data_IF_160096790604
#
_entry.id   IF_160096790604
#
_cell.length_a   1.000
_cell.length_b   1.000
_cell.length_c   1.000
_cell.angle_alpha   90.00
_cell.angle_beta   90.00
_cell.angle_gamma   90.00
#
_symmetry.space_group_name_H-M   'P 1'
#
loop_
_entity.id
_entity.type
_entity.pdbx_description
1 polymer ?
#
# COMPACT_ATOMS: atom_id res chain seq x y z
N UNK A 1 -35.21 -2.50 -6.49
CA UNK A 1 -35.23 -1.80 -5.16
C UNK A 1 -34.79 0.26 -5.59
N UNK A 2 -36.18 0.67 -5.58
CA UNK A 2 -36.98 1.92 -4.96
C UNK A 2 -36.99 3.07 -5.83
N UNK A 3 -37.99 3.05 -6.42
CA UNK A 3 -38.71 4.78 -6.91
C UNK A 3 -38.95 5.34 -5.39
N UNK A 4 -37.94 5.77 -5.07
CA UNK A 4 -38.45 6.80 -3.93
C UNK A 4 -38.73 7.93 -5.20
N UNK A 5 -40.20 8.57 -4.75
CA UNK A 5 -41.03 9.27 -5.53
C UNK A 5 -39.89 10.57 -5.11
N UNK A 6 -39.86 11.06 -6.57
CA UNK A 6 -38.75 12.56 -6.81
C UNK A 6 -39.93 13.69 -5.86
N UNK A 7 -39.67 14.54 -5.23
CA UNK A 7 -40.51 15.76 -4.86
C UNK A 7 -41.58 16.17 -5.72
N UNK A 8 -41.60 16.27 -6.81
CA UNK A 8 -42.27 16.48 -7.81
C UNK A 8 -43.75 15.91 -7.45
N UNK A 9 -43.53 14.53 -7.54
CA UNK A 9 -44.13 13.18 -7.25
C UNK A 9 -44.85 13.13 -6.17
N UNK A 10 -44.25 13.23 -5.48
CA UNK A 10 -44.59 13.67 -3.77
C UNK A 10 -46.27 14.53 -3.72
N UNK A 11 -45.49 15.71 -4.19
CA UNK A 11 -46.41 16.70 -4.51
C UNK A 11 -47.48 16.70 -4.94
N UNK A 12 -47.41 16.62 -5.71
CA UNK A 12 -49.07 15.93 -6.64
C UNK A 12 -50.00 14.80 -5.69
N UNK A 13 -49.47 13.84 -5.49
CA UNK A 13 -49.75 12.67 -4.39
C UNK A 13 -50.79 13.55 -3.29
N UNK A 14 -49.76 14.16 -2.78
CA UNK A 14 -50.38 14.97 -1.61
C UNK A 14 -51.89 16.10 -2.00
N UNK A 15 -51.79 16.63 -3.17
CA UNK A 15 -52.61 17.43 -3.64
C UNK A 15 -53.74 16.51 -3.92
N UNK A 16 -54.19 15.23 -4.07
CA UNK A 16 -54.84 14.56 -4.65
C UNK A 16 -55.58 13.93 -3.48
N UNK A 17 -54.57 13.64 -2.82
CA UNK A 17 -55.17 13.10 -1.07
C UNK A 17 -55.93 14.29 -0.38
N UNK A 18 -55.29 15.33 -0.17
CA UNK A 18 -55.97 16.33 0.06
C UNK A 18 -57.06 17.13 -0.70
N UNK A 19 -57.41 16.99 -2.04
CA UNK A 19 -58.23 16.83 -2.58
C UNK A 19 -59.77 15.69 -2.59
N UNK A 20 -59.30 15.02 -1.55
CA UNK A 20 -60.34 13.72 -1.54
C UNK A 20 -60.48 12.28 -2.83
N UNK A 21 -59.54 13.04 -3.76
CA UNK A 21 -59.73 12.19 -5.05
C UNK A 21 -59.16 10.84 -5.27
N UNK A 22 -57.61 10.79 -4.11
CA UNK A 22 -56.82 9.89 -4.44
C UNK A 22 -57.91 8.65 -3.88
N UNK A 23 -57.56 7.43 -4.66
CA UNK A 23 -57.77 5.89 -3.99
C UNK A 23 -57.66 5.32 -2.66
N UNK A 24 -58.77 5.20 -1.56
CA UNK A 24 -58.41 4.75 -0.43
C UNK A 24 -56.87 3.66 -0.21
N UNK A 25 -56.40 3.25 -1.04
CA UNK A 25 -55.41 2.29 -0.85
C UNK A 25 -53.73 3.57 -0.80
N UNK A 26 -53.93 4.27 -1.79
CA UNK A 26 -53.23 5.41 -2.09
C UNK A 26 -53.02 6.29 -1.07
N UNK A 27 -54.31 6.85 -0.68
CA UNK A 27 -54.27 7.52 0.95
C UNK A 27 -53.78 7.16 1.95
N UNK A 28 -54.05 5.93 2.31
CA UNK A 28 -53.46 4.74 3.18
C UNK A 28 -51.75 4.98 3.23
N UNK A 29 -51.49 4.67 2.32
CA UNK A 29 -49.49 4.55 1.55
C UNK A 29 -49.27 5.90 1.72
N UNK A 30 -49.62 7.18 1.51
CA UNK A 30 -49.31 8.44 1.31
C UNK A 30 -49.36 8.84 2.71
N UNK A 31 -50.09 8.98 4.06
CA UNK A 31 -50.33 9.10 5.09
C UNK A 31 -48.95 8.30 5.91
N UNK A 32 -48.90 6.99 5.70
CA UNK A 32 -47.52 6.07 6.34
C UNK A 32 -46.17 6.63 5.64
N UNK A 33 -46.10 7.24 4.14
CA UNK A 33 -45.05 7.60 4.14
C UNK A 33 -44.56 8.95 4.44
N UNK A 34 -45.71 9.83 4.70
CA UNK A 34 -46.00 11.30 5.34
C UNK A 34 -45.31 10.85 6.55
N UNK A 35 -45.88 10.25 7.62
CA UNK A 35 -45.58 10.14 8.92
C UNK A 35 -43.81 9.52 8.60
N UNK A 36 -43.68 8.56 8.00
CA UNK A 36 -42.07 8.14 7.71
C UNK A 36 -41.48 9.19 7.34
N UNK A 37 -41.60 10.10 6.91
CA UNK A 37 -41.02 11.41 6.11
C UNK A 37 -41.03 12.40 7.34
N UNK A 38 -41.99 12.49 8.31
CA UNK A 38 -41.35 13.50 9.11
C UNK A 38 -41.02 12.87 10.58
N UNK A 39 -40.66 11.93 10.87
CA UNK A 39 -39.95 10.97 11.59
C UNK A 39 -38.65 11.03 10.95
N UNK A 40 -37.90 11.11 9.57
CA UNK A 40 -37.05 10.95 9.21
C UNK A 40 -36.26 12.68 9.20
N UNK A 41 -37.40 13.74 9.11
CA UNK A 41 -36.93 15.15 9.53
C UNK A 41 -36.77 15.38 11.22
N UNK A 42 -37.18 14.53 11.84
CA UNK A 42 -36.65 14.57 13.63
C UNK A 42 -35.47 13.78 13.97
N UNK A 43 -34.70 12.98 12.97
CA UNK A 43 -33.14 12.64 12.82
C UNK A 43 -32.71 13.73 12.10
N UNK A 44 -32.63 14.78 11.70
CA UNK A 44 -32.04 15.70 10.84
C UNK A 44 -31.68 16.08 9.30
N UNK A 45 -30.97 16.30 9.24
CA UNK A 45 -30.37 16.29 7.61
C UNK A 45 -29.54 15.38 7.58
N UNK A 46 -29.39 14.23 6.88
CA UNK A 46 -28.27 13.29 6.48
C UNK A 46 -26.47 13.95 6.70
N UNK A 47 -25.76 13.42 7.36
CA UNK A 47 -24.61 13.69 7.26
C UNK A 47 -24.17 12.97 5.71
N UNK A 48 -23.95 14.27 5.02
CA UNK A 48 -22.92 13.32 3.77
C UNK A 48 -21.72 13.46 3.90
N UNK A 49 -20.97 11.83 3.53
CA UNK A 49 -19.58 11.42 3.75
C UNK A 49 -19.13 11.29 2.18
N UNK A 50 -18.03 11.61 1.90
CA UNK A 50 -16.69 11.35 1.00
C UNK A 50 -16.37 10.03 1.00
N UNK A 51 -16.47 9.48 0.12
CA UNK A 51 -14.66 8.23 0.59
C UNK A 51 -13.36 9.01 -0.12
N UNK A 52 -12.71 8.94 0.78
CA UNK A 52 -10.85 9.86 1.04
C UNK A 52 -10.44 9.23 -0.12
N UNK A 53 -9.58 10.01 -1.57
CA UNK A 53 -8.99 9.89 -2.63
C UNK A 53 -7.55 10.01 -2.13
N UNK A 54 -7.63 10.93 -1.09
CA UNK A 54 -6.12 11.36 -1.18
C UNK A 54 -6.02 11.19 0.48
N UNK A 55 -4.58 11.12 1.43
CA UNK A 55 -4.68 11.24 2.26
C UNK A 55 -3.74 12.94 2.76
N UNK A 56 -3.15 13.36 1.92
CA UNK A 56 -2.35 15.03 2.18
C UNK A 56 -3.43 15.73 2.66
N UNK A 57 -5.01 15.56 2.53
CA UNK A 57 -5.75 16.76 3.00
C UNK A 57 -5.58 16.59 4.69
N UNK A 58 -5.68 15.35 5.18
CA UNK A 58 -5.69 15.24 6.69
C UNK A 58 -4.43 15.53 7.06
N UNK A 59 -3.19 15.12 6.56
CA UNK A 59 -2.03 15.69 6.96
C UNK A 59 -1.82 17.09 7.10
N UNK A 60 -2.15 17.66 6.33
CA UNK A 60 -2.08 19.15 6.14
C UNK A 60 -3.11 20.01 7.19
N UNK A 61 -3.90 19.09 7.95
CA UNK A 61 -4.97 19.90 8.53
C UNK A 61 -4.31 19.03 10.17
N UNK A 62 -3.66 17.89 10.00
CA UNK A 62 -2.86 17.86 11.33
C UNK A 62 -1.47 18.69 11.89
N UNK A 63 -0.90 19.47 10.26
CA UNK A 63 -0.12 20.18 10.78
C UNK A 63 -0.32 21.28 10.67
N UNK A 64 -1.32 21.91 10.69
CA UNK A 64 -2.39 23.49 10.71
C UNK A 64 -2.84 23.35 12.32
N UNK A 65 -3.23 22.40 12.64
CA UNK A 65 -4.00 21.85 13.91
C UNK A 65 -2.93 22.46 15.33
N UNK A 66 -1.89 23.15 14.91
CA UNK A 66 -0.88 23.46 16.14
C UNK A 66 -0.49 24.54 15.73
N UNK A 67 0.22 25.87 15.87
CA UNK A 67 1.58 26.59 15.74
C UNK A 67 2.65 26.36 15.26
N UNK A 68 3.79 26.16 14.59
CA UNK A 68 4.63 25.61 13.79
C UNK A 68 5.84 26.70 13.86
N UNK A 69 7.10 25.86 14.12
CA UNK A 69 8.13 27.03 13.74
C UNK A 69 9.49 26.43 13.40
N UNK A 70 10.41 26.98 12.71
CA UNK A 70 11.36 26.41 12.27
C UNK A 70 12.10 25.27 13.04
N UNK A 71 11.76 25.36 13.79
CA UNK A 71 12.38 24.23 14.90
C UNK A 71 11.31 22.73 14.87
N UNK A 72 10.29 22.97 14.84
CA UNK A 72 9.44 21.91 14.71
C UNK A 72 9.40 20.96 13.09
N UNK A 73 10.47 21.89 12.21
CA UNK A 73 10.80 21.01 10.65
C UNK A 73 11.92 20.58 11.10
N UNK A 74 12.09 19.06 10.12
CA UNK A 74 11.34 18.72 9.22
C UNK A 74 10.47 17.72 10.34
N UNK A 75 8.85 18.15 9.97
CA UNK A 75 8.20 17.21 10.52
C UNK A 75 7.48 16.15 9.25
N UNK A 76 7.29 14.75 9.67
CA UNK A 76 7.24 13.87 8.93
C UNK A 76 5.70 12.98 9.54
N UNK A 77 4.91 13.02 8.60
CA UNK A 77 3.65 12.52 9.12
C UNK A 77 3.46 11.29 8.01
N UNK A 78 3.36 9.67 8.67
CA UNK A 78 3.11 8.77 7.37
C UNK A 78 1.57 8.06 8.45
N UNK A 79 1.29 7.35 7.13
CA UNK A 79 0.27 6.41 7.31
C UNK A 79 0.03 5.26 6.67
N UNK A 80 -0.45 4.21 6.94
CA UNK A 80 -0.88 3.24 5.84
C UNK A 80 -2.56 3.48 5.31
N UNK A 81 -2.69 4.66 4.59
CA UNK A 81 -3.94 5.19 4.79
C UNK A 81 -5.16 4.53 3.30
N UNK A 82 -6.19 3.79 3.49
CA UNK A 82 -7.31 3.38 2.38
C UNK A 82 -7.71 4.73 1.86
N UNK A 83 -7.38 4.58 0.25
CA UNK A 83 -8.19 5.99 -0.43
C UNK A 83 -9.00 4.95 -1.67
N UNK A 84 -10.20 5.72 -1.95
CA UNK A 84 -11.16 5.45 -2.60
C UNK A 84 -10.54 6.57 -4.31
N UNK A 85 -10.75 5.26 -5.74
CA UNK A 85 -10.86 6.52 -6.41
C UNK A 85 -11.43 5.65 -7.69
N UNK A 86 -12.42 6.71 -8.29
CA UNK A 86 -13.16 6.27 -8.99
C UNK A 86 -12.67 5.61 -10.97
N UNK A 87 -11.67 4.70 -10.97
CA UNK A 87 -10.94 4.35 -11.81
C UNK A 87 -12.04 3.69 -12.77
N UNK A 88 -11.68 4.41 -14.25
CA UNK A 88 -12.64 3.24 -14.99
C UNK A 88 -12.70 2.08 -15.44
N UNK A 89 -14.03 1.73 -16.05
CA UNK A 89 -14.05 -0.09 -15.69
C UNK A 89 -12.74 -0.73 -17.05
N UNK A 90 -12.74 -0.24 -17.81
CA UNK A 90 -11.43 -0.75 -18.55
C UNK A 90 -10.00 -0.33 -18.22
N UNK A 91 -9.58 0.27 -16.81
CA UNK A 91 -8.92 0.49 -16.44
C UNK A 91 -8.43 -0.57 -15.32
N UNK A 92 -9.30 -1.17 -14.92
CA UNK A 92 -8.48 -1.87 -13.98
C UNK A 92 -8.18 -2.87 -14.30
N UNK A 93 -7.17 -3.37 -13.55
CA UNK A 93 -6.16 -4.66 -14.17
C UNK A 93 -5.69 -5.40 -12.76
N UNK A 94 -6.06 -5.88 -12.12
CA UNK A 94 -6.11 -7.47 -11.09
C UNK A 94 -5.34 -6.16 -9.86
N UNK A 95 -4.83 -6.82 -9.53
CA UNK A 95 -4.12 -6.00 -8.01
C UNK A 95 -3.52 -4.70 -8.87
N UNK A 96 -2.44 -4.50 -9.81
CA UNK A 96 -1.90 -3.16 -10.25
C UNK A 96 -2.51 -2.23 -10.43
N UNK A 97 -4.11 -2.18 -10.78
CA UNK A 97 -5.22 -0.93 -10.14
C UNK A 97 -6.34 -1.21 -10.26
N UNK A 98 -7.09 -0.77 -8.82
CA UNK A 98 -8.28 -1.04 -8.04
C UNK A 98 -8.57 0.42 -8.05
N UNK A 99 -9.80 0.28 -7.27
CA UNK A 99 -10.63 1.17 -7.07
C UNK A 99 -10.59 1.42 -5.23
N UNK A 100 -10.04 0.49 -4.46
CA UNK A 100 -10.19 0.68 -3.37
C UNK A 100 -8.74 0.16 -3.04
N UNK A 101 -7.60 0.98 -2.13
CA UNK A 101 -6.43 0.77 -2.10
C UNK A 101 -5.82 1.19 -1.01
N UNK A 102 -4.70 0.71 -0.51
CA UNK A 102 -3.95 0.92 0.62
C UNK A 102 -2.49 1.64 0.25
N UNK A 103 -2.51 2.72 0.55
CA UNK A 103 -1.60 3.46 0.08
C UNK A 103 -0.35 3.91 1.30
N UNK A 104 0.94 3.38 1.40
CA UNK A 104 1.97 3.70 2.41
C UNK A 104 3.09 5.16 2.20
N UNK A 105 1.53 5.94 2.44
CA UNK A 105 1.97 7.22 2.37
C UNK A 105 2.59 8.78 3.53
N UNK A 106 3.50 9.43 3.09
CA UNK A 106 3.59 9.87 4.05
C UNK A 106 4.22 11.39 3.22
N UNK A 107 3.74 12.26 4.42
CA UNK A 107 4.33 14.03 4.08
C UNK A 107 4.87 14.23 5.25
N UNK A 108 6.34 14.84 4.41
CA UNK A 108 7.19 15.88 5.09
C UNK A 108 7.73 17.09 4.81
N UNK A 109 7.19 18.06 6.21
CA UNK A 109 6.76 19.48 5.96
C UNK A 109 8.91 19.86 6.29
N UNK A 110 9.20 20.69 5.15
CA UNK A 110 10.75 21.01 5.70
C UNK A 110 10.70 22.68 5.25
N UNK A 111 11.44 23.36 5.22
CA UNK A 111 12.50 24.47 4.63
C UNK A 111 12.81 24.14 3.49
N UNK A 112 13.12 25.26 3.22
CA UNK A 112 14.16 24.88 1.96
C UNK A 112 15.35 24.32 2.00
N UNK A 113 15.63 24.61 2.97
CA UNK A 113 17.19 24.66 3.52
C UNK A 113 17.44 22.91 3.69
N UNK A 114 15.89 22.51 4.17
CA UNK A 114 16.37 21.27 4.55
C UNK A 114 15.98 20.16 3.53
N UNK A 115 15.19 20.41 2.64
CA UNK A 115 14.39 20.30 1.34
C UNK A 115 15.33 18.66 0.41
N UNK A 116 16.69 19.38 0.26
CA UNK A 116 17.76 18.47 -0.03
C UNK A 116 18.21 17.26 0.45
N UNK A 117 18.55 17.49 1.99
CA UNK A 117 18.44 16.28 2.36
C UNK A 117 16.96 15.29 3.12
N UNK A 118 16.66 15.86 3.04
CA UNK A 118 14.86 15.03 3.34
C UNK A 118 15.01 14.03 1.82
N UNK A 119 14.97 14.78 1.05
CA UNK A 119 14.75 14.64 -0.66
C UNK A 119 15.39 13.07 -0.70
N UNK A 120 16.68 13.72 -0.38
CA UNK A 120 18.06 12.42 -0.64
C UNK A 120 17.71 11.30 0.25
N UNK A 121 16.77 11.81 1.55
CA UNK A 121 16.86 10.40 2.47
C UNK A 121 15.57 9.56 2.35
N UNK A 122 14.86 10.07 1.51
CA UNK A 122 13.55 9.18 0.97
C UNK A 122 14.01 8.91 -0.46
N UNK A 123 15.28 8.91 -1.22
CA UNK A 123 15.43 8.03 -2.26
C UNK A 123 16.12 7.22 -1.88
N UNK A 124 17.11 7.11 -1.13
CA UNK A 124 17.85 5.97 -0.35
C UNK A 124 17.04 4.91 0.57
N UNK A 125 15.93 5.70 1.03
CA UNK A 125 14.86 4.45 1.52
C UNK A 125 14.42 3.43 0.35
N UNK A 126 14.31 4.30 -0.98
CA UNK A 126 13.57 3.42 -2.04
C UNK A 126 14.78 2.29 -2.27
N UNK A 127 15.97 2.76 -2.54
CA UNK A 127 17.14 1.91 -2.72
C UNK A 127 17.55 0.72 -1.99
N UNK A 128 17.37 1.14 -0.60
CA UNK A 128 17.36 0.15 0.65
C UNK A 128 16.14 -0.71 0.32
N UNK A 129 14.87 -0.78 -0.06
CA UNK A 129 14.23 -1.31 -0.48
C UNK A 129 13.88 -2.03 -1.71
N UNK A 130 14.03 -1.85 -2.43
CA UNK A 130 14.66 -2.48 -4.06
C UNK A 130 15.72 -3.45 -3.65
N UNK A 131 16.84 -2.98 -3.12
CA UNK A 131 17.79 -4.32 -2.55
C UNK A 131 17.04 -5.19 -1.59
N UNK A 132 16.40 -5.19 -0.55
CA UNK A 132 15.75 -5.71 0.12
C UNK A 132 14.65 -6.72 -0.61
N UNK A 133 14.09 -6.44 -1.56
CA UNK A 133 13.10 -6.94 -2.62
C UNK A 133 14.23 -7.80 -3.76
N UNK A 134 14.92 -7.59 -3.96
CA UNK A 134 15.74 -7.87 -5.13
C UNK A 134 15.22 -7.56 -6.64
N UNK A 135 14.68 -6.14 -6.23
CA UNK A 135 14.56 -5.37 -7.58
C UNK A 135 15.39 -4.98 -7.92
N UNK A 136 16.12 -5.28 -8.75
CA UNK A 136 17.22 -5.23 -9.84
C UNK A 136 16.85 -4.27 -10.91
N UNK A 137 16.02 -4.33 -11.63
CA UNK A 137 15.29 -3.58 -13.37
C UNK A 137 14.34 -2.64 -12.59
N UNK A 138 14.47 -1.49 -12.41
CA UNK A 138 13.99 -0.18 -12.37
C UNK A 138 14.37 0.94 -13.32
N UNK A 139 13.08 2.27 -13.53
CA UNK A 139 13.99 3.25 -13.90
C UNK A 139 13.37 4.52 -13.15
N UNK A 140 14.05 5.18 -12.65
CA UNK A 140 13.65 6.81 -12.30
C UNK A 140 13.25 7.57 -12.87
N UNK A 141 12.59 7.95 -13.31
CA UNK A 141 11.95 9.42 -14.19
C UNK A 141 11.43 10.58 -13.21
N UNK A 142 12.55 11.67 -13.37
CA UNK A 142 12.14 12.75 -13.04
C UNK A 142 11.14 13.43 -14.03
N UNK A 143 10.33 13.68 -13.63
CA UNK A 143 9.36 14.54 -14.05
C UNK A 143 8.83 16.28 -13.84
N UNK A 144 8.98 17.06 -15.24
CA UNK A 144 9.11 18.56 -15.05
C UNK A 144 7.92 18.71 -15.53
N UNK A 145 7.74 20.25 -15.14
CA UNK A 145 6.37 21.20 -16.26
C UNK A 145 6.41 21.15 -17.19
N UNK A 146 5.40 21.89 -18.27
CA UNK A 146 5.70 22.28 -19.50
C UNK A 146 5.53 23.33 -19.83
N UNK A 147 5.66 24.51 -20.09
CA UNK A 147 5.83 25.92 -19.60
C UNK A 147 4.32 26.71 -20.67
N UNK A 148 3.65 25.34 -21.03
CA UNK A 148 2.19 26.02 -21.85
C UNK A 148 1.48 25.16 -21.08
N UNK A 149 1.60 24.65 -20.02
CA UNK A 149 1.01 24.15 -18.90
C UNK A 149 0.63 24.78 -17.93
N UNK A 150 1.38 25.99 -17.76
CA UNK A 150 0.97 26.78 -16.66
C UNK A 150 -0.22 27.65 -16.74
N UNK A 151 -0.64 27.57 -15.49
CA UNK A 151 -2.49 28.27 -15.57
C UNK A 151 -3.24 27.17 -16.01
N UNK A 152 -3.36 26.42 -16.73
CA UNK A 152 -3.82 25.05 -17.40
C UNK A 152 -4.10 23.84 -16.13
N UNK A 153 -3.18 22.64 -16.54
CA UNK A 153 -2.24 21.83 -15.50
C UNK A 153 -2.03 22.01 -14.76
N UNK A 154 -0.65 23.15 -14.61
CA UNK A 154 -0.13 22.95 -13.43
C UNK A 154 -0.04 24.97 -12.90
N UNK A 155 0.03 24.82 -11.62
CA UNK A 155 0.04 26.03 -10.48
C UNK A 155 0.50 27.08 -11.79
N UNK A 156 0.07 28.33 -11.43
CA UNK A 156 0.85 29.60 -12.59
C UNK A 156 1.81 29.51 -11.17
N UNK A 157 3.27 29.34 -11.00
CA UNK A 157 4.01 30.13 -10.39
C UNK A 157 5.67 29.28 -11.20
N UNK A 158 5.61 30.54 -12.40
CA UNK A 158 7.18 29.35 -13.26
C UNK A 158 8.18 29.70 -12.13
N UNK A 159 8.59 30.67 -11.54
CA UNK A 159 9.48 30.77 -10.73
C UNK A 159 9.72 29.55 -9.61
N UNK A 160 8.53 29.16 -9.14
CA UNK A 160 8.64 28.19 -8.19
C UNK A 160 8.84 27.20 -8.57
N UNK A 161 9.17 26.86 -10.45
CA UNK A 161 8.63 25.71 -11.29
C UNK A 161 10.27 24.97 -11.08
N UNK A 162 10.76 26.14 -11.83
CA UNK A 162 12.23 26.46 -12.24
C UNK A 162 13.36 26.33 -10.90
N UNK A 163 12.84 26.88 -9.57
CA UNK A 163 13.70 26.88 -8.57
C UNK A 163 13.39 25.09 -7.87
N UNK A 164 12.03 24.37 -7.73
CA UNK A 164 12.12 23.22 -7.27
C UNK A 164 12.56 22.21 -7.92
N UNK A 165 12.32 22.33 -9.24
CA UNK A 165 13.00 21.54 -10.41
C UNK A 165 14.71 21.19 -10.49
N UNK A 166 15.33 22.70 -10.00
CA UNK A 166 16.54 22.75 -9.99
C UNK A 166 17.32 21.74 -8.88
N UNK A 167 16.42 22.42 -7.88
CA UNK A 167 16.67 21.58 -6.84
C UNK A 167 16.31 19.69 -6.66
N UNK A 168 15.44 19.36 -7.58
CA UNK A 168 15.66 17.84 -7.66
C UNK A 168 16.44 17.68 -8.62
N UNK A 169 16.64 18.11 -9.47
CA UNK A 169 17.80 18.09 -10.07
C UNK A 169 19.46 17.74 -9.80
N UNK A 170 19.58 18.90 -8.97
CA UNK A 170 21.03 18.72 -7.79
C UNK A 170 20.88 17.68 -6.97
N UNK A 171 20.11 17.67 -6.62
CA UNK A 171 19.77 15.96 -5.59
C UNK A 171 20.14 14.90 -6.19
N UNK A 172 19.67 14.74 -7.31
CA UNK A 172 20.02 13.83 -8.37
C UNK A 172 21.22 13.47 -8.56
N UNK A 173 21.81 14.34 -9.03
CA UNK A 173 23.26 14.47 -9.78
C UNK A 173 24.05 14.06 -8.20
N UNK A 174 24.10 14.66 -7.27
CA UNK A 174 25.16 14.65 -6.16
C UNK A 174 24.89 13.01 -5.68
N UNK A 175 23.64 12.77 -5.72
CA UNK A 175 23.55 11.21 -5.27
C UNK A 175 23.75 10.25 -6.15
N UNK A 176 24.48 10.47 -7.37
CA UNK A 176 24.93 9.68 -8.33
C UNK A 176 23.72 8.77 -8.96
N UNK A 177 22.27 9.34 -9.09
CA UNK A 177 21.02 8.37 -9.30
C UNK A 177 21.12 8.10 -11.07
N UNK A 178 21.05 7.60 -11.44
CA UNK A 178 20.66 7.23 -12.75
C UNK A 178 18.95 7.68 -13.31
N UNK A 179 18.76 8.28 -13.88
CA UNK A 179 17.38 8.80 -14.30
C UNK A 179 17.42 9.71 -15.69
N UNK A 180 16.39 9.41 -15.85
CA UNK A 180 15.47 9.97 -17.01
C UNK A 180 14.79 11.42 -16.74
N UNK A 181 14.82 12.39 -17.74
CA UNK A 181 14.16 13.62 -17.11
C UNK A 181 12.86 13.71 -18.40
N UNK A 182 11.89 14.27 -17.86
CA UNK A 182 10.51 13.73 -19.34
C UNK A 182 9.56 15.13 -18.71
N UNK A 183 9.56 15.76 -19.80
CA UNK A 183 8.61 16.79 -19.66
C UNK A 183 7.24 16.85 -19.50
N UNK A 184 6.55 17.91 -19.15
CA UNK A 184 5.10 17.39 -18.74
C UNK A 184 4.25 16.13 -18.17
N UNK A 185 5.23 15.82 -17.50
CA UNK A 185 4.50 14.90 -16.59
C UNK A 185 4.73 14.15 -15.12
N UNK A 186 4.93 16.46 -14.97
CA UNK A 186 4.93 16.20 -13.41
C UNK A 186 3.42 16.64 -12.82
N UNK A 187 3.69 16.40 -11.25
CA UNK A 187 1.80 16.50 -10.51
C UNK A 187 1.80 18.40 -10.94
N UNK A 188 0.31 18.88 -10.55
CA UNK A 188 -0.08 20.15 -10.54
C UNK A 188 0.57 20.89 -9.78
N UNK A 189 1.12 19.98 -8.55
CA UNK A 189 1.74 21.11 -7.97
C UNK A 189 3.28 21.02 -7.49
N UNK A 190 3.50 20.59 -8.43
CA UNK A 190 5.25 20.24 -8.04
C UNK A 190 5.82 19.36 -9.25
N UNK A 191 7.21 19.48 -9.25
CA UNK A 191 7.79 18.25 -9.60
C UNK A 191 7.93 16.66 -9.27
N UNK A 192 8.33 15.86 -10.00
CA UNK A 192 8.33 14.33 -9.07
C UNK A 192 9.45 13.22 -9.61
N UNK A 193 9.62 12.29 -8.70
CA UNK A 193 10.35 11.60 -9.20
C UNK A 193 9.42 10.03 -9.27
N UNK A 194 8.88 9.13 -9.71
CA UNK A 194 8.55 8.16 -10.45
C UNK A 194 9.47 7.60 -10.67
N UNK A 195 9.31 5.88 -9.68
CA UNK A 195 10.06 4.74 -10.23
C UNK A 195 9.63 3.91 -11.03
N UNK A 196 9.71 3.69 -11.78
CA UNK A 196 8.83 2.52 -13.07
C UNK A 196 9.47 1.11 -12.83
N UNK A 197 9.05 0.21 -13.12
CA UNK A 197 9.05 -1.43 -13.09
C UNK A 197 7.92 -1.61 -14.35
N UNK A 198 8.40 -2.83 -15.25
CA UNK A 198 7.91 -3.93 -15.43
C UNK A 198 6.93 -4.88 -15.25
N UNK A 199 5.92 -5.71 -15.89
CA UNK A 199 5.34 -6.26 -15.52
C UNK A 199 5.59 -7.98 -16.26
N UNK A 200 5.43 -8.64 -15.95
CA UNK A 200 6.05 -9.83 -16.56
C UNK A 200 5.59 -9.93 -18.24
N UNK A 201 4.61 -9.03 -18.53
CA UNK A 201 4.30 -9.07 -20.24
C UNK A 201 4.79 -7.53 -20.50
N UNK A 202 5.85 -7.02 -20.16
CA UNK A 202 6.41 -5.72 -20.21
C UNK A 202 5.65 -4.61 -19.99
N UNK A 203 4.81 -4.85 -19.42
CA UNK A 203 3.58 -3.39 -19.02
C UNK A 203 4.51 -2.42 -18.32
N UNK A 204 4.29 -1.11 -18.06
CA UNK A 204 5.32 -0.33 -17.57
C UNK A 204 3.99 0.19 -15.86
N UNK A 205 4.43 0.27 -15.25
CA UNK A 205 3.89 0.95 -14.62
C UNK A 205 4.76 1.54 -13.08
N UNK A 206 4.50 2.75 -12.03
CA UNK A 206 4.79 3.31 -11.25
C UNK A 206 5.14 2.24 -9.50
N UNK A 207 5.86 1.72 -9.28
CA UNK A 207 5.54 1.70 -7.82
C UNK A 207 6.01 2.36 -6.40
N UNK A 208 6.87 3.26 -6.51
CA UNK A 208 6.98 4.51 -5.48
C UNK A 208 7.28 5.61 -5.89
N UNK A 209 6.74 6.79 -5.42
CA UNK A 209 6.81 8.35 -6.32
C UNK A 209 7.39 9.12 -4.61
N UNK A 210 8.15 9.84 -5.49
CA UNK A 210 8.95 10.98 -4.40
C UNK A 210 8.38 12.54 -5.18
N UNK A 211 7.41 13.01 -4.45
CA UNK A 211 6.99 14.61 -4.90
C UNK A 211 6.98 15.87 -4.51
N UNK A 212 7.97 16.75 -4.92
CA UNK A 212 7.72 18.41 -4.16
C UNK A 212 6.37 18.80 -4.37
N UNK A 213 6.26 19.63 -3.59
CA UNK A 213 4.54 20.36 -3.44
C UNK A 213 5.46 21.79 -2.83
N UNK A 214 5.06 22.54 -3.65
CA UNK A 214 4.90 24.22 -3.71
C UNK A 214 4.43 24.35 -2.95
N UNK A 215 3.18 24.04 -3.86
CA UNK A 215 1.58 25.30 -4.05
C UNK A 215 0.41 24.43 -2.97
N UNK A 216 0.17 23.20 -3.03
CA UNK A 216 -0.77 22.89 -1.84
C UNK A 216 -0.71 23.44 -0.39
N UNK A 217 0.19 23.19 0.10
CA UNK A 217 0.47 23.65 1.22
C UNK A 217 0.34 25.42 1.82
N UNK A 218 0.22 25.72 0.80
CA UNK A 218 0.00 27.59 0.44
C UNK A 218 -1.63 27.84 0.52
N UNK A 219 -2.25 26.75 -0.20
CA UNK A 219 -3.27 26.97 -0.63
C UNK A 219 -4.43 26.31 0.52
N UNK A 220 -3.67 25.63 1.51
CA UNK A 220 -4.41 24.82 2.89
C UNK A 220 -4.26 26.27 4.18
N UNK A 221 -3.11 27.36 3.92
CA UNK A 221 -2.83 28.40 4.75
C UNK A 221 -1.59 27.84 5.67
N UNK A 222 -0.91 26.56 5.58
CA UNK A 222 -0.20 26.43 6.20
C UNK A 222 1.09 27.21 6.24
N UNK A 223 1.67 27.58 7.54
CA UNK A 223 2.97 28.55 8.09
C UNK A 223 3.71 27.73 8.98
N UNK A 224 5.03 28.38 9.07
CA UNK A 224 5.27 27.82 10.27
C UNK A 224 6.68 29.60 10.69
N UNK A 225 6.88 29.77 11.66
CA UNK A 225 7.54 30.73 12.23
C UNK A 225 8.78 30.24 11.93
N UNK A 226 9.62 31.58 10.91
CA UNK A 226 10.71 31.23 10.91
C UNK A 226 12.44 31.98 11.53
N UNK A 227 13.56 31.72 11.39
CA UNK A 227 14.15 32.38 12.42
C UNK A 227 14.01 33.99 12.21
N UNK A 228 13.79 34.72 11.19
CA UNK A 228 13.65 36.00 11.31
C UNK A 228 12.22 36.45 11.92
N UNK A 229 11.44 35.73 12.01
CA UNK A 229 10.28 36.20 13.22
C UNK A 229 9.16 36.40 12.26
N UNK A 230 9.17 35.86 10.40
CA UNK A 230 8.43 35.68 9.27
C UNK A 230 7.99 34.87 9.52
N UNK A 231 6.41 34.94 8.83
CA UNK A 231 5.86 33.68 8.73
C UNK A 231 5.98 32.76 7.50
N UNK A 232 6.60 31.82 7.24
CA UNK A 232 6.73 30.98 5.81
C UNK A 232 5.53 29.67 5.69
N UNK A 233 5.41 29.56 4.25
CA UNK A 233 5.00 28.47 3.79
C UNK A 233 6.05 26.91 3.75
N UNK A 234 6.01 26.39 4.62
CA UNK A 234 6.78 24.75 3.93
C UNK A 234 6.63 24.58 3.03
N UNK A 235 7.67 23.67 2.05
CA UNK A 235 7.58 22.46 1.54
C UNK A 235 6.95 21.67 1.75
N UNK A 236 6.15 20.65 1.08
CA UNK A 236 5.90 19.70 1.54
C UNK A 236 6.50 18.73 0.45
N UNK A 237 7.24 17.02 1.40
CA UNK A 237 7.27 16.19 -0.13
C UNK A 237 6.39 15.11 0.23
N UNK A 238 5.53 14.29 -0.60
CA UNK A 238 4.75 13.34 -0.89
C UNK A 238 5.56 12.78 -1.03
N UNK A 239 5.67 11.31 -0.18
CA UNK A 239 6.56 10.12 -0.75
C UNK A 239 5.75 8.73 -0.60
N UNK A 240 5.61 8.02 -1.42
CA UNK A 240 5.24 6.19 -1.21
C UNK A 240 6.08 5.11 -1.31
N UNK A 241 7.10 4.90 -0.80
CA UNK A 241 8.14 3.96 -1.15
C UNK A 241 7.62 2.58 -1.56
N UNK A 242 6.49 2.45 -1.40
CA UNK A 242 5.90 1.17 -2.11
C UNK A 242 4.63 1.34 -2.88
N UNK A 243 4.16 2.51 -2.96
CA UNK A 243 3.23 2.94 -3.79
C UNK A 243 1.77 2.23 -3.06
N UNK A 244 0.89 1.50 -3.84
CA UNK A 244 -0.51 1.03 -2.88
C UNK A 244 0.24 -0.37 -2.69
N UNK A 245 -0.12 -0.99 -1.57
CA UNK A 245 -0.08 -2.66 -1.20
C UNK A 245 -0.20 -3.64 -2.38
N UNK A 246 -1.32 -2.93 -2.64
CA UNK A 246 -2.23 -3.97 -3.81
C UNK A 246 -1.38 -4.14 -5.33
N UNK A 247 -0.88 -3.23 -5.56
CA UNK A 247 -0.36 -2.85 -6.60
C UNK A 247 1.18 -3.32 -6.32
N UNK A 248 1.95 -3.54 -5.31
CA UNK A 248 3.06 -3.98 -4.90
C UNK A 248 3.02 -5.29 -4.59
N UNK A 249 2.33 -5.83 -4.01
CA UNK A 249 1.98 -7.38 -3.48
C UNK A 249 1.67 -7.99 -5.27
N UNK A 250 0.95 -7.48 -6.37
CA UNK A 250 0.81 -8.07 -8.02
C UNK A 250 1.95 -8.03 -8.48
N UNK A 251 3.15 -6.61 -8.19
CA UNK A 251 4.38 -6.88 -8.43
C UNK A 251 4.72 -7.96 -8.04
N UNK A 252 5.10 -8.18 -6.73
CA UNK A 252 6.27 -9.35 -6.64
C UNK A 252 5.37 -10.70 -6.65
N UNK A 253 4.50 -11.06 -6.87
CA UNK A 253 4.21 -12.50 -7.08
C UNK A 253 4.42 -11.95 -9.02
N UNK A 254 4.41 -11.12 -9.30
CA UNK A 254 4.98 -11.26 -11.17
C UNK A 254 6.79 -11.74 -11.14
N UNK A 255 7.02 -10.57 -10.30
CA UNK A 255 8.53 -10.65 -10.04
C UNK A 255 8.98 -12.04 -9.48
N UNK A 256 8.36 -12.31 -8.63
CA UNK A 256 9.23 -14.00 -8.38
C UNK A 256 8.29 -14.89 -8.75
N UNK A 257 7.46 -14.73 -9.69
CA UNK A 257 6.71 -15.89 -10.33
C UNK A 257 5.77 -16.59 -9.32
N UNK A 258 5.62 -15.91 -8.04
CA UNK A 258 5.00 -16.29 -7.07
C UNK A 258 5.82 -17.59 -5.73
N UNK A 259 7.57 -17.34 -6.47
CA UNK A 259 7.84 -18.28 -5.30
C UNK A 259 9.15 -17.09 -4.60
N UNK A 260 8.24 -16.44 -3.34
CA UNK A 260 8.34 -15.44 -2.89
C UNK A 260 10.00 -16.21 -1.55
N UNK A 261 10.91 -15.37 -1.46
CA UNK A 261 12.03 -15.71 -0.83
C UNK A 261 11.55 -16.15 1.09
N UNK A 262 11.95 -16.88 1.47
CA UNK A 262 11.54 -17.21 2.88
C UNK A 262 11.00 -16.29 3.81
N UNK A 263 11.74 -15.57 4.20
CA UNK A 263 11.18 -14.01 5.11
C UNK A 263 9.71 -13.43 4.50
N UNK A 264 9.58 -13.05 2.82
CA UNK A 264 8.55 -13.17 2.05
C UNK A 264 7.25 -13.91 2.13
N UNK A 265 7.50 -14.96 1.89
CA UNK A 265 6.76 -16.32 1.39
C UNK A 265 5.32 -16.41 2.27
N UNK A 266 3.97 -16.60 2.02
CA UNK A 266 2.94 -16.86 2.36
C UNK A 266 3.14 -17.87 3.27
N UNK A 267 3.56 -19.09 2.43
CA UNK A 267 3.70 -20.42 3.73
C UNK A 267 5.05 -20.57 3.82
N UNK A 268 5.95 -19.89 4.94
CA UNK A 268 7.09 -20.18 5.03
C UNK A 268 7.97 -21.42 4.99
N UNK A 269 7.14 -22.50 5.91
CA UNK A 269 7.31 -23.52 6.04
C UNK A 269 6.33 -24.62 6.41
N UNK A 270 6.59 -25.98 5.53
CA UNK A 270 5.30 -26.96 6.08
C UNK A 270 5.83 -28.07 6.69
N UNK A 271 5.94 -28.45 7.97
CA UNK A 271 6.35 -29.47 8.42
C UNK A 271 5.30 -30.89 7.90
N UNK A 272 5.88 -32.12 7.38
CA UNK A 272 5.12 -32.72 6.98
C UNK A 272 6.18 -34.22 7.15
N UNK A 273 4.66 -34.98 8.51
CA UNK A 273 5.41 -36.63 8.76
C UNK A 273 4.94 -37.38 7.39
N UNK A 274 6.13 -38.75 7.11
CA UNK A 274 5.86 -39.92 6.44
C UNK A 274 4.89 -40.53 6.37
N UNK A 275 3.89 -40.63 7.32
CA UNK A 275 3.01 -41.32 7.97
C UNK A 275 2.39 -40.81 9.31
N UNK A 276 1.20 -41.26 9.46
CA UNK A 276 0.19 -40.88 10.99
C UNK A 276 0.36 -41.16 12.37
N UNK A 277 1.78 -42.15 12.29
CA UNK A 277 2.55 -42.52 13.68
C UNK A 277 2.57 -41.66 14.44
N UNK A 278 1.64 -41.66 15.85
CA UNK A 278 1.88 -40.97 16.64
C UNK A 278 2.95 -40.61 17.54
N UNK A 279 4.05 -41.30 17.07
CA UNK A 279 5.07 -40.49 17.89
C UNK A 279 5.91 -39.16 16.91
N UNK A 280 5.81 -39.61 15.63
CA UNK A 280 6.48 -38.98 14.83
C UNK A 280 5.60 -37.57 14.90
N UNK A 281 4.14 -38.06 14.58
CA UNK A 281 3.46 -36.32 14.93
C UNK A 281 3.73 -35.63 16.56
N UNK A 282 4.06 -36.26 17.33
CA UNK A 282 4.28 -35.66 18.59
C UNK A 282 5.68 -34.86 18.63
N UNK A 283 6.56 -35.47 18.06
CA UNK A 283 7.80 -34.80 17.71
C UNK A 283 7.74 -34.02 16.43
N UNK A 284 7.00 -33.99 15.40
CA UNK A 284 6.96 -32.98 14.53
C UNK A 284 5.82 -31.98 15.23
N UNK A 285 5.04 -31.70 16.23
CA UNK A 285 4.33 -30.86 16.85
C UNK A 285 5.49 -29.55 17.59
N UNK A 286 6.70 -30.41 18.23
CA UNK A 286 7.32 -29.61 18.62
C UNK A 286 7.92 -28.89 17.65
N UNK A 287 8.41 -28.58 16.55
CA UNK A 287 9.08 -28.15 15.52
C UNK A 287 7.77 -27.06 15.02
N UNK A 288 7.13 -27.26 15.35
CA UNK A 288 6.11 -26.31 14.63
C UNK A 288 5.13 -25.23 16.04
N UNK A 289 5.66 -26.14 17.37
CA UNK A 289 5.36 -25.09 17.74
C UNK A 289 6.75 -24.02 18.30
N UNK A 290 7.97 -24.37 18.18
CA UNK A 290 9.11 -23.69 18.56
C UNK A 290 9.01 -22.94 17.03
N UNK A 291 8.39 -22.91 15.95
CA UNK A 291 8.43 -22.06 14.35
C UNK A 291 7.29 -20.68 14.91
N UNK A 292 6.25 -21.36 15.79
CA UNK A 292 5.29 -20.88 16.08
C UNK A 292 5.62 -19.41 16.66
N UNK A 293 5.93 -19.87 17.91
CA UNK A 293 6.57 -19.19 19.01
C UNK A 293 7.69 -17.89 18.21
N UNK A 294 8.45 -18.32 17.59
CA UNK A 294 9.29 -17.39 16.69
C UNK A 294 8.78 -16.51 15.56
N UNK A 295 7.30 -16.70 15.65
CA UNK A 295 6.35 -15.63 14.77
C UNK A 295 6.73 -16.49 13.22
N UNK A 296 7.28 -17.64 12.79
CA UNK A 296 7.56 -18.17 11.46
C UNK A 296 5.87 -18.77 11.13
N UNK A 297 5.70 -18.81 9.75
CA UNK A 297 4.12 -19.00 9.03
C UNK A 297 4.54 -20.73 8.99
N UNK A 298 3.86 -21.16 9.62
CA UNK A 298 4.36 -22.59 9.32
C UNK A 298 2.88 -23.30 9.65
N UNK A 299 2.58 -24.41 8.35
CA UNK A 299 1.98 -25.13 8.36
C UNK A 299 2.34 -26.38 8.79
N UNK A 300 1.32 -27.13 8.86
CA UNK A 300 1.63 -28.71 9.17
C UNK A 300 0.67 -29.64 8.16
N UNK A 301 1.00 -30.82 7.72
CA UNK A 301 0.53 -32.23 7.62
C UNK A 301 0.79 -33.27 8.07
N UNK A 302 0.01 -33.74 8.82
CA UNK A 302 0.24 -34.74 9.82
C UNK A 302 -0.71 -36.10 9.15
N UNK A 303 -1.32 -35.98 7.77
CA UNK A 303 -2.21 -37.14 7.70
C UNK A 303 -1.84 -38.42 7.28
N UNK A 304 -2.68 -39.59 7.02
CA UNK A 304 -1.93 -40.31 6.20
C UNK A 304 -1.73 -40.73 4.99
N UNK A 305 -2.28 -39.36 4.39
CA UNK A 305 -1.89 -39.50 3.17
C UNK A 305 -0.66 -39.60 2.28
N UNK A 306 -0.64 -40.28 1.28
CA UNK A 306 0.77 -40.77 0.96
C UNK A 306 1.90 -39.47 0.61
N UNK A 307 3.24 -39.52 1.44
CA UNK A 307 4.27 -38.92 1.36
C UNK A 307 4.34 -38.22 -0.19
N UNK A 308 4.28 -38.56 -1.03
CA UNK A 308 4.53 -38.12 -2.62
C UNK A 308 3.07 -36.73 -2.99
N UNK A 309 2.16 -37.32 -2.44
CA UNK A 309 0.91 -36.61 -3.05
C UNK A 309 1.17 -34.74 -1.82
N UNK A 310 1.49 -35.23 -0.53
CA UNK A 310 1.77 -34.30 0.74
C UNK A 310 2.82 -33.43 -0.11
N UNK A 311 3.96 -33.78 -0.65
CA UNK A 311 4.95 -33.23 -1.52
C UNK A 311 4.52 -32.81 -2.53
N UNK A 312 3.80 -33.20 -3.47
CA UNK A 312 3.31 -32.60 -4.23
C UNK A 312 2.26 -31.26 -4.29
N UNK A 313 1.29 -31.64 -3.00
CA UNK A 313 0.53 -30.46 -2.37
C UNK A 313 1.17 -29.45 -2.16
N UNK A 314 2.31 -29.07 -1.68
CA UNK A 314 3.11 -28.59 -0.97
C UNK A 314 4.12 -27.72 -2.16
N UNK A 315 4.56 -28.26 -2.78
CA UNK A 315 5.27 -27.53 -4.29
C UNK A 315 4.09 -26.92 -5.17
N UNK A 316 2.63 -27.94 -5.43
CA UNK A 316 1.97 -26.79 -5.83
C UNK A 316 1.52 -25.32 -5.06
N UNK A 317 1.76 -25.56 -3.77
CA UNK A 317 0.90 -24.51 -3.41
C UNK A 317 2.27 -23.56 -2.79
N UNK A 318 3.41 -23.80 -3.72
CA UNK A 318 4.65 -23.38 -3.69
C UNK A 318 5.20 -22.71 -1.64
N UNK A 319 5.09 -23.94 -0.75
CA UNK A 319 5.70 -23.61 0.28
C UNK A 319 7.32 -23.49 -0.19
N UNK A 320 7.50 -22.45 0.62
CA UNK A 320 9.26 -22.58 0.54
C UNK A 320 10.04 -23.76 1.29
N UNK A 321 9.80 -23.64 2.45
CA UNK A 321 10.72 -25.00 2.66
C UNK A 321 9.63 -26.23 3.72
N UNK A 322 9.79 -27.26 3.40
CA UNK A 322 9.17 -28.59 3.51
C UNK A 322 10.12 -29.39 4.69
N UNK A 323 10.24 -29.34 5.88
CA UNK A 323 10.79 -30.00 6.98
C UNK A 323 9.97 -31.21 6.83
N UNK A 324 10.55 -32.54 6.20
CA UNK A 324 9.86 -34.06 6.64
C UNK A 324 10.41 -34.59 7.52
N UNK A 325 9.60 -35.23 8.22
CA UNK A 325 10.13 -36.13 9.68
C UNK A 325 9.62 -37.70 8.77
N UNK A 326 10.52 -38.80 9.08
CA UNK A 326 10.80 -39.93 9.08
C UNK A 326 11.29 -40.32 10.15
N UNK A 327 11.04 -41.69 10.86
CA UNK A 327 11.45 -42.70 12.26
C UNK A 327 12.81 -42.30 12.61
N UNK A 328 13.78 -42.27 11.23
CA UNK A 328 15.22 -42.11 11.11
C UNK A 328 15.42 -40.39 11.69
N UNK A 329 15.02 -39.75 11.48
CA UNK A 329 14.83 -38.43 11.57
C UNK A 329 14.47 -38.02 13.14
N UNK A 330 13.48 -38.34 13.55
CA UNK A 330 12.84 -38.40 15.08
C UNK A 330 13.74 -39.30 16.15
N UNK A 331 14.70 -40.14 15.59
CA UNK A 331 15.78 -41.00 16.38
C UNK A 331 16.90 -40.42 16.45
N UNK A 332 17.41 -39.61 15.37
CA UNK A 332 18.60 -38.66 15.30
C UNK A 332 18.51 -37.25 15.97
N UNK A 333 16.98 -36.69 16.11
CA UNK A 333 16.96 -35.17 16.40
C UNK A 333 16.63 -34.14 15.49
N UNK A 334 16.43 -35.38 14.42
CA UNK A 334 17.37 -34.33 13.05
C UNK A 334 15.94 -33.86 12.46
N UNK A 335 16.12 -33.37 10.88
CA UNK A 335 14.90 -33.33 10.08
C UNK A 335 15.50 -32.80 8.99
N UNK A 336 14.80 -33.84 7.47
CA UNK A 336 14.91 -33.71 6.34
C UNK A 336 14.41 -32.26 5.49
N UNK A 337 15.52 -31.63 5.37
CA UNK A 337 15.06 -30.48 4.76
C UNK A 337 14.43 -30.56 3.33
N UNK A 338 13.56 -29.82 2.40
CA UNK A 338 13.48 -29.64 0.81
C UNK A 338 13.03 -28.29 0.79
N UNK A 339 13.89 -27.83 -0.29
CA UNK A 339 13.32 -26.49 -0.52
C UNK A 339 12.63 -26.56 -1.79
N UNK A 340 11.55 -25.68 -2.40
CA UNK A 340 10.91 -25.27 -3.47
C UNK A 340 11.77 -25.29 -4.15
N UNK A 341 11.57 -25.57 -5.55
CA UNK A 341 12.08 -25.99 -6.66
C UNK A 341 13.92 -26.26 -6.26
N UNK A 342 14.59 -26.43 -5.27
CA UNK A 342 16.16 -26.97 -4.70
C UNK A 342 15.87 -27.85 -4.09
N UNK A 343 14.68 -28.98 -3.82
CA UNK A 343 14.77 -30.14 -3.99
C UNK A 343 15.28 -30.39 -2.21
N UNK A 344 15.37 -31.79 -1.97
CA UNK A 344 16.14 -32.42 -1.17
C UNK A 344 17.50 -31.84 -0.91
N UNK A 345 17.86 -31.38 0.56
CA UNK A 345 19.12 -30.89 1.19
C UNK A 345 19.35 -31.51 2.53
N UNK A 346 18.90 -32.61 2.03
CA UNK A 346 19.37 -34.12 3.64
C UNK A 346 18.59 -33.70 4.78
N UNK A 347 19.11 -34.39 5.81
CA UNK A 347 18.55 -34.79 7.25
C UNK A 347 19.32 -33.39 7.73
N UNK A 348 19.18 -33.02 8.64
CA UNK A 348 20.16 -31.66 9.45
C UNK A 348 19.95 -31.75 11.36
N UNK A 349 20.41 -31.64 11.89
CA UNK A 349 20.12 -31.58 13.30
C UNK A 349 18.93 -30.31 13.49
N UNK A 350 17.96 -30.73 14.04
CA UNK A 350 16.58 -29.82 13.94
C UNK A 350 16.89 -28.45 14.67
N UNK A 351 18.11 -28.60 15.68
CA UNK A 351 18.23 -27.01 16.18
C UNK A 351 18.32 -26.17 14.95
N UNK A 352 19.49 -26.87 14.34
CA UNK A 352 20.53 -25.79 13.26
C UNK A 352 19.56 -25.32 12.06
N UNK A 353 18.54 -26.13 11.97
CA UNK A 353 17.37 -26.18 10.74
C UNK A 353 16.58 -24.67 11.38
N UNK A 354 16.26 -24.42 12.14
CA UNK A 354 15.31 -23.68 13.00
C UNK A 354 16.08 -22.58 13.01
N UNK A 355 17.48 -22.71 13.71
CA UNK A 355 18.26 -21.28 13.94
C UNK A 355 19.05 -20.58 12.55
N UNK A 356 18.58 -21.95 11.01
CA UNK A 356 19.10 -21.29 9.78
C UNK A 356 17.62 -20.37 9.39
N UNK A 357 16.68 -21.08 9.41
CA UNK A 357 15.42 -20.56 9.41
C UNK A 357 14.73 -19.35 10.09
N UNK A 358 15.65 -19.13 11.25
CA UNK A 358 15.07 -18.13 11.76
C UNK A 358 16.40 -16.43 11.14
N UNK A 359 17.49 -17.24 11.26
CA UNK A 359 18.43 -15.99 11.06
C UNK A 359 18.06 -15.82 9.43
N UNK A 360 17.90 -16.51 8.42
CA UNK A 360 17.32 -15.75 6.99
C UNK A 360 15.86 -15.12 7.11
N UNK A 361 14.90 -15.11 7.77
CA UNK A 361 13.86 -14.70 8.32
C UNK A 361 14.39 -13.18 8.84
N UNK A 362 15.07 -13.17 9.34
CA UNK A 362 15.60 -11.97 10.18
C UNK A 362 16.44 -10.94 9.29
N UNK A 363 17.11 -11.91 8.47
CA UNK A 363 18.57 -10.93 7.46
C UNK A 363 17.82 -10.73 6.67
N UNK A 364 16.41 -10.82 5.97
CA UNK A 364 15.40 -11.04 4.82
C UNK A 364 15.81 -10.96 3.76
N UNK A 365 17.06 -12.25 3.24
CA UNK A 365 17.21 -12.86 2.39
C UNK A 365 16.85 -12.83 1.06
N UNK A 366 16.90 -12.56 0.35
CA UNK A 366 16.11 -12.91 -1.27
C UNK A 366 16.22 -13.78 -2.11
#
# INVERSE_FOLDING_TARGET
MSAILKDEEFVAVEAAVKAGVAPPPVTAAFNELSALRADLKKLGEPESYYLKAMNCPHHHRIFAAEPRSYRDLPLRLAEYGTCYRYEQSGELFGLMRVRSLNMNDAHIYCTEEQFADEFRAVNDMYLKYFKIFGLEKYQMRFSTHAAEGLGKKYVNEPELWKKTEDMVRKVLIESGINYVEVANEAAFYGPKIDVQVWSAIGREFTIATNQVDFAVPAKFGLTYRDRDNSNKTPLCIHRAPLGTHERFIGFLIEHYAGNFPLWLAPDQVRVITLNDDAALIEYAKTIVTELRANMVRVESDFSATPFKAKIADAEKTRVHTMLVIGGRDMEAGAVSVRLHHGGPQGAKPKAEVVADILASIKARRA
#
